data_IF_631204034687
#
_entry.id   IF_631204034687
#
_cell.length_a   1.000
_cell.length_b   1.000
_cell.length_c   1.000
_cell.angle_alpha   90.00
_cell.angle_beta   90.00
_cell.angle_gamma   90.00
#
_symmetry.space_group_name_H-M   'P 1'
#
loop_
_entity.id
_entity.type
_entity.pdbx_description
1 polymer ?
#
# COMPACT_ATOMS: atom_id res chain seq x y z
N UNK A 1 4.83 -12.04 14.94
CA UNK A 1 3.60 -11.23 14.38
C UNK A 1 3.12 -10.28 15.28
N UNK A 2 3.23 -9.04 15.08
CA UNK A 2 2.53 -7.94 15.59
C UNK A 2 0.65 -8.10 15.64
N UNK A 3 -0.07 -8.14 16.35
CA UNK A 3 -1.36 -8.55 16.72
C UNK A 3 -2.18 -6.59 17.07
N UNK A 4 -3.71 -6.56 16.51
CA UNK A 4 -4.20 -5.52 16.80
C UNK A 4 -3.85 -5.23 18.10
N UNK A 5 -4.30 -6.01 19.43
CA UNK A 5 -4.17 -5.87 20.45
C UNK A 5 -3.22 -5.29 21.18
N UNK A 6 -1.64 -5.89 20.70
CA UNK A 6 -0.32 -4.85 20.89
C UNK A 6 -0.22 -3.60 20.08
N UNK A 7 -0.91 -3.24 18.84
CA UNK A 7 -1.26 -1.87 18.32
C UNK A 7 -2.30 -0.96 19.08
N UNK A 8 -3.20 -1.56 19.55
CA UNK A 8 -4.01 -0.38 20.60
C UNK A 8 -3.22 -0.45 22.03
N UNK A 9 -2.17 -1.26 22.81
CA UNK A 9 -1.89 -1.08 23.68
C UNK A 9 -0.27 0.42 23.43
N UNK A 10 -0.14 -0.18 22.01
CA UNK A 10 1.26 0.70 22.00
C UNK A 10 0.35 2.53 21.91
N UNK A 11 -0.35 2.34 20.96
CA UNK A 11 -1.71 3.84 21.00
C UNK A 11 -1.67 3.95 22.36
N UNK A 12 -2.46 3.57 23.37
CA UNK A 12 -2.84 3.51 25.01
C UNK A 12 -1.51 4.23 24.98
N UNK A 13 -0.19 3.60 25.43
CA UNK A 13 0.96 4.07 25.78
C UNK A 13 1.71 5.49 25.20
N UNK A 14 1.32 5.55 24.42
CA UNK A 14 1.77 7.30 23.45
C UNK A 14 0.74 7.94 24.24
N UNK A 15 -0.21 7.70 24.57
CA UNK A 15 -1.36 8.90 25.40
C UNK A 15 -0.57 8.82 26.41
N UNK A 16 -0.60 7.93 27.19
CA UNK A 16 -0.57 7.95 28.54
C UNK A 16 1.13 8.88 28.91
N UNK A 17 2.63 8.45 28.18
CA UNK A 17 3.38 9.15 27.57
C UNK A 17 3.85 10.04 27.06
N UNK A 18 2.45 10.82 26.86
CA UNK A 18 2.65 11.70 25.78
C UNK A 18 4.29 12.33 25.27
N UNK A 19 4.15 10.73 24.32
CA UNK A 19 5.09 10.57 23.33
C UNK A 19 4.54 10.32 21.75
N UNK A 20 5.38 10.92 21.33
CA UNK A 20 4.89 10.11 19.09
C UNK A 20 5.58 9.02 19.29
N UNK A 21 4.75 8.09 18.02
CA UNK A 21 5.53 6.87 17.72
C UNK A 21 5.33 7.27 16.43
N UNK A 22 6.41 7.14 16.04
CA UNK A 22 5.80 7.56 14.14
C UNK A 22 6.34 6.35 13.07
N UNK A 23 5.47 6.18 12.61
CA UNK A 23 5.97 4.83 11.47
C UNK A 23 6.79 5.08 10.04
N UNK A 24 7.39 4.61 9.92
CA UNK A 24 8.50 5.18 8.72
C UNK A 24 7.86 5.09 7.08
N UNK A 25 6.79 5.19 6.96
CA UNK A 25 6.17 5.22 5.97
C UNK A 25 6.69 6.46 4.82
N UNK A 26 7.83 6.32 4.43
CA UNK A 26 8.76 7.16 3.54
C UNK A 26 8.06 7.53 2.31
N UNK A 27 7.06 6.87 1.62
CA UNK A 27 6.53 7.68 0.44
C UNK A 27 5.59 8.38 0.33
N UNK A 28 5.21 9.16 1.52
CA UNK A 28 4.63 10.08 1.59
C UNK A 28 5.36 11.44 1.63
N UNK A 29 6.78 11.13 1.86
CA UNK A 29 7.61 12.64 1.33
C UNK A 29 8.05 13.04 0.13
N UNK A 30 7.40 12.24 -0.70
CA UNK A 30 7.84 12.47 -2.61
C UNK A 30 6.83 13.99 -2.40
N UNK A 31 7.39 15.20 -3.40
CA UNK A 31 6.78 16.25 -3.77
C UNK A 31 5.78 16.25 -4.81
N UNK A 32 5.86 15.11 -5.18
CA UNK A 32 4.66 14.71 -6.13
C UNK A 32 2.99 14.10 -5.61
N UNK A 33 3.56 13.54 -4.39
CA UNK A 33 2.64 12.60 -3.63
C UNK A 33 2.19 13.67 -2.94
N UNK A 34 2.57 14.75 -2.47
CA UNK A 34 2.01 15.56 -1.60
C UNK A 34 1.13 16.81 -2.06
N UNK A 35 1.81 17.16 -3.73
CA UNK A 35 0.93 17.88 -4.61
C UNK A 35 -0.28 17.14 -4.87
N UNK A 36 -0.25 15.70 -5.03
CA UNK A 36 -1.49 14.83 -5.32
C UNK A 36 -2.38 15.02 -4.47
N UNK A 37 -2.28 14.97 -2.94
CA UNK A 37 -2.99 15.31 -2.08
C UNK A 37 -3.77 16.51 -1.98
N UNK A 38 -2.85 17.64 -2.16
CA UNK A 38 -3.30 19.34 -2.14
C UNK A 38 -4.44 19.23 -3.24
N UNK A 39 -3.91 18.73 -4.29
CA UNK A 39 -5.23 18.66 -5.56
C UNK A 39 -6.08 17.81 -5.03
N UNK A 40 -6.59 16.79 -4.52
CA UNK A 40 -7.63 16.15 -4.29
C UNK A 40 -8.20 16.85 -3.10
N UNK A 41 -7.61 17.58 -2.34
CA UNK A 41 -7.78 18.20 -0.95
C UNK A 41 -8.73 19.72 -1.60
N UNK A 42 -8.30 19.91 -3.03
CA UNK A 42 -8.32 21.43 -3.40
C UNK A 42 -9.72 21.10 -4.19
N UNK A 43 -10.00 19.74 -4.14
CA UNK A 43 -11.49 19.41 -4.79
C UNK A 43 -11.10 19.72 -6.73
N UNK A 44 -10.10 19.73 -7.58
CA UNK A 44 -9.88 19.50 -8.69
C UNK A 44 -10.41 18.34 -9.50
N UNK A 45 -10.26 17.34 -8.93
CA UNK A 45 -10.87 15.99 -9.38
C UNK A 45 -12.33 16.12 -9.51
N UNK A 46 -12.90 17.10 -8.72
CA UNK A 46 -14.21 17.07 -7.87
C UNK A 46 -15.12 15.71 -7.25
N UNK A 47 -16.02 14.91 -6.99
CA UNK A 47 -16.54 14.33 -6.49
C UNK A 47 -15.15 12.95 -6.57
N UNK A 48 -14.48 11.84 -6.09
CA UNK A 48 -13.95 11.12 -6.12
C UNK A 48 -14.92 9.87 -6.42
N UNK A 49 -14.31 8.58 -7.33
CA UNK A 49 -15.43 8.10 -7.66
C UNK A 49 -14.49 6.35 -7.08
N UNK A 50 -13.52 7.10 -7.35
CA UNK A 50 -12.75 5.66 -7.17
C UNK A 50 -10.82 5.71 -6.63
N UNK A 51 -10.49 5.14 -5.86
CA UNK A 51 -9.48 5.27 -5.45
C UNK A 51 -8.19 4.18 -5.38
N UNK A 52 -7.41 3.86 -5.96
CA UNK A 52 -6.28 2.70 -6.29
C UNK A 52 -4.83 2.58 -5.59
N UNK A 53 -4.48 1.97 -4.55
CA UNK A 53 -2.98 1.60 -4.61
C UNK A 53 -2.60 0.86 -4.83
N UNK A 54 -1.24 0.40 -5.46
CA UNK A 54 -0.31 -0.67 -5.89
C UNK A 54 1.05 -0.83 -5.34
N UNK A 55 1.22 -1.79 -5.09
CA UNK A 55 3.02 -2.18 -4.91
C UNK A 55 3.66 -3.51 -5.39
N UNK A 56 4.23 -3.58 -6.80
CA UNK A 56 4.58 -4.66 -7.36
C UNK A 56 6.09 -4.75 -7.38
N UNK A 57 6.07 -5.84 -7.29
CA UNK A 57 7.87 -6.28 -7.33
C UNK A 57 7.99 -7.51 -8.20
N UNK A 58 8.95 -7.87 -8.06
CA UNK A 58 9.91 -9.35 -9.34
C UNK A 58 10.39 -10.08 -8.41
N UNK A 59 11.07 -9.13 -7.06
CA UNK A 59 12.43 -9.47 -6.49
C UNK A 59 12.61 -11.40 -6.20
N UNK A 60 11.22 -11.56 -5.74
CA UNK A 60 10.70 -13.10 -5.14
C UNK A 60 10.13 -14.08 -6.33
N UNK A 61 10.13 -13.99 -7.33
CA UNK A 61 9.89 -14.54 -8.39
C UNK A 61 9.90 -16.21 -8.05
N UNK A 62 11.07 -16.13 -8.14
CA UNK A 62 11.74 -17.81 -7.34
C UNK A 62 12.19 -18.15 -5.85
N UNK A 63 12.43 -19.21 -5.88
CA UNK A 63 12.52 -19.45 -4.02
C UNK A 63 13.63 -19.16 -3.96
N UNK A 64 13.97 -17.92 -3.60
CA UNK A 64 15.39 -17.85 -3.28
C UNK A 64 15.47 -17.60 -1.21
N UNK A 65 14.42 -17.62 -0.81
CA UNK A 65 14.19 -17.86 0.50
C UNK A 65 14.66 -19.47 0.79
N UNK A 66 14.39 -20.52 -0.18
CA UNK A 66 14.66 -21.98 -0.02
C UNK A 66 16.20 -22.31 -0.43
N UNK A 67 16.68 -21.21 -1.28
CA UNK A 67 18.86 -21.08 -1.69
C UNK A 67 19.60 -20.04 -0.78
N UNK A 68 19.10 -19.57 0.56
CA UNK A 68 20.06 -18.94 1.64
C UNK A 68 20.12 -17.52 1.46
N UNK A 69 18.79 -17.23 1.17
CA UNK A 69 18.64 -15.56 0.54
C UNK A 69 18.05 -14.98 2.21
N UNK A 70 19.23 -14.30 3.04
CA UNK A 70 18.90 -13.91 4.05
C UNK A 70 17.80 -12.52 4.00
N UNK A 71 17.89 -12.07 3.26
CA UNK A 71 16.35 -11.00 3.28
C UNK A 71 15.04 -11.59 2.87
N UNK A 72 14.73 -12.74 1.89
CA UNK A 72 14.04 -13.54 1.37
C UNK A 72 13.60 -14.65 2.56
N UNK A 73 14.58 -15.26 3.09
CA UNK A 73 14.19 -16.30 4.45
C UNK A 73 13.31 -15.62 5.22
N UNK A 74 13.47 -14.16 6.18
CA UNK A 74 12.64 -13.80 7.23
C UNK A 74 11.24 -13.03 6.95
N UNK A 75 11.28 -12.46 5.80
CA UNK A 75 9.84 -12.00 5.41
C UNK A 75 8.89 -13.46 4.98
N UNK A 76 9.16 -14.33 4.93
CA UNK A 76 8.32 -15.68 4.51
C UNK A 76 8.49 -16.57 5.62
N UNK A 77 9.09 -16.52 6.45
CA UNK A 77 8.92 -16.84 7.59
C UNK A 77 7.78 -16.84 8.73
N UNK A 78 7.10 -16.87 8.87
CA UNK A 78 5.66 -16.76 9.84
C UNK A 78 5.99 -16.55 11.18
N UNK A 79 7.38 -17.18 11.50
CA UNK A 79 7.59 -17.01 13.12
C UNK A 79 8.22 -15.63 13.31
N UNK A 80 8.63 -14.98 11.94
CA UNK A 80 9.44 -13.78 11.96
C UNK A 80 8.76 -12.33 11.49
N UNK A 81 8.26 -12.75 10.02
CA UNK A 81 7.62 -11.90 9.59
C UNK A 81 5.92 -11.59 10.13
N UNK A 82 5.32 -12.63 10.64
CA UNK A 82 3.78 -12.64 11.32
C UNK A 82 3.25 -13.13 10.22
N UNK A 83 1.69 -12.77 10.48
CA UNK A 83 0.51 -13.10 9.61
C UNK A 83 0.40 -12.98 7.97
N UNK A 84 1.04 -12.45 7.19
CA UNK A 84 1.60 -11.97 6.21
C UNK A 84 2.75 -11.70 5.58
N UNK A 85 3.33 -12.12 4.55
CA UNK A 85 4.48 -11.14 3.94
C UNK A 85 4.27 -10.24 3.12
N UNK A 86 3.75 -10.46 2.23
CA UNK A 86 3.28 -9.37 1.13
C UNK A 86 2.45 -8.29 1.70
N UNK A 87 1.54 -7.96 2.31
CA UNK A 87 0.89 -7.23 3.06
C UNK A 87 1.99 -6.28 3.89
N UNK A 88 1.72 -6.88 4.61
CA UNK A 88 3.16 -6.49 6.08
C UNK A 88 4.27 -5.88 5.41
N UNK A 89 4.87 -5.93 4.41
CA UNK A 89 6.05 -5.79 3.66
C UNK A 89 5.87 -4.40 2.58
N UNK A 90 4.72 -4.81 1.96
CA UNK A 90 4.55 -3.66 0.27
C UNK A 90 3.21 -3.63 0.53
N UNK A 91 1.98 -4.41 1.09
CA UNK A 91 0.76 -3.97 0.94
C UNK A 91 0.32 -2.60 1.94
N UNK A 92 1.02 -2.30 2.96
CA UNK A 92 1.03 -1.10 3.95
C UNK A 92 1.53 0.18 3.51
N UNK A 93 2.33 0.15 2.39
CA UNK A 93 2.94 1.34 1.72
C UNK A 93 1.86 1.49 0.95
N UNK A 94 1.25 0.72 -0.43
CA UNK A 94 0.43 1.19 -1.01
C UNK A 94 -1.25 1.51 -0.50
N UNK A 95 -1.37 0.99 0.84
CA UNK A 95 -2.43 1.44 1.42
C UNK A 95 -2.59 2.48 1.84
N UNK A 96 -1.21 2.77 2.88
CA UNK A 96 -0.62 4.28 3.00
C UNK A 96 -0.86 5.50 2.15
N UNK A 97 -0.42 4.76 1.06
CA UNK A 97 -0.24 6.00 0.09
C UNK A 97 -1.65 6.43 -0.68
N UNK A 98 -2.78 5.12 -0.80
CA UNK A 98 -4.10 5.50 -1.21
C UNK A 98 -4.95 6.07 -0.01
N UNK A 99 -4.55 5.94 1.00
CA UNK A 99 -4.94 6.90 2.35
C UNK A 99 -4.88 8.12 2.23
N UNK A 100 -3.51 8.40 2.04
CA UNK A 100 -2.49 10.04 2.09
C UNK A 100 -3.32 10.77 1.16
N UNK A 101 -3.25 10.23 -0.03
CA UNK A 101 -3.79 11.06 -1.28
C UNK A 101 -4.78 11.56 -1.30
N UNK A 102 -5.88 10.43 -0.61
CA UNK A 102 -7.29 10.97 -1.35
C UNK A 102 -7.68 11.20 0.42
N UNK A 103 -7.21 11.13 1.00
CA UNK A 103 -7.38 11.66 2.97
C UNK A 103 -8.86 11.12 3.50
N UNK A 104 -9.09 9.62 2.44
CA UNK A 104 -10.21 8.55 2.82
C UNK A 104 -9.61 8.00 3.71
N UNK A 105 -10.81 7.08 4.35
CA UNK A 105 -10.89 6.05 5.35
C UNK A 105 -11.07 4.47 5.26
N UNK A 106 -10.23 3.77 5.09
CA UNK A 106 -11.23 2.44 4.97
C UNK A 106 -12.80 2.23 5.84
N UNK A 107 -13.35 2.00 4.88
CA UNK A 107 -14.70 1.38 5.76
C UNK A 107 -15.13 -0.42 5.65
N UNK A 108 -14.76 -0.78 4.68
CA UNK A 108 -14.72 -2.23 4.31
C UNK A 108 -13.81 -2.73 3.59
N UNK A 109 -13.22 -4.28 4.00
CA UNK A 109 -12.41 -4.69 2.20
C UNK A 109 -12.79 -6.09 2.13
N UNK A 110 -12.77 -6.65 0.97
CA UNK A 110 -13.07 -7.54 0.60
C UNK A 110 -11.50 -7.92 -0.04
N UNK A 111 -10.66 -9.40 0.61
CA UNK A 111 -9.70 -9.83 0.32
C UNK A 111 -9.22 -10.76 -0.66
N UNK A 112 -8.54 -11.12 -1.46
CA UNK A 112 -7.86 -12.32 -2.09
C UNK A 112 -6.13 -12.56 -1.81
N UNK A 113 -5.80 -13.48 -1.27
CA UNK A 113 -4.35 -13.26 -0.29
C UNK A 113 -4.24 -15.19 -1.15
N UNK A 114 -3.20 -15.33 -2.04
CA UNK A 114 -2.57 -16.60 -2.08
C UNK A 114 -1.01 -16.43 -2.38
N UNK A 115 -0.42 -18.04 -2.30
CA UNK A 115 1.23 -17.84 -2.67
C UNK A 115 1.32 -18.32 -4.13
N UNK A 116 1.76 -17.85 -4.70
CA UNK A 116 2.23 -18.27 -6.20
C UNK A 116 3.58 -18.91 -6.47
N UNK A 117 4.52 -18.88 -5.38
CA UNK A 117 6.13 -19.76 -5.25
C UNK A 117 5.71 -20.84 -4.71
N UNK A 118 5.25 -22.48 -5.23
CA UNK A 118 5.52 -23.24 -4.51
C UNK A 118 6.26 -23.58 -3.00
N UNK A 119 5.11 -23.94 -2.19
CA UNK A 119 6.61 -24.26 -0.61
C UNK A 119 6.70 -23.32 0.11
N UNK A 120 6.38 -21.75 0.18
CA UNK A 120 6.23 -20.65 0.92
C UNK A 120 5.14 -20.97 1.54
N UNK A 121 5.45 -20.34 2.62
CA UNK A 121 4.37 -20.57 4.09
C UNK A 121 3.40 -19.19 4.21
N UNK A 122 3.86 -18.58 3.62
CA UNK A 122 3.28 -16.88 3.62
C UNK A 122 2.77 -16.33 1.75
N UNK A 123 1.84 -15.59 1.80
CA UNK A 123 1.33 -15.50 0.85
C UNK A 123 2.37 -14.17 0.28
N UNK A 124 2.55 -14.17 -0.98
CA UNK A 124 3.40 -13.64 -2.29
C UNK A 124 2.39 -12.48 -2.69
N UNK A 125 1.38 -12.65 -2.65
CA UNK A 125 0.15 -11.60 -3.66
C UNK A 125 -0.97 -11.66 -2.65
N UNK A 126 -1.08 -10.32 -2.85
CA UNK A 126 -2.82 -10.39 -2.58
C UNK A 126 -3.82 -9.19 -3.40
N UNK A 127 -4.96 -9.23 -3.24
CA UNK A 127 -5.50 -8.36 -4.03
C UNK A 127 -6.82 -7.50 -3.55
N UNK A 128 -6.72 -7.07 -3.05
CA UNK A 128 -7.74 -6.15 -1.69
C UNK A 128 -9.02 -5.28 -2.41
N UNK A 129 -9.98 -5.37 -2.56
CA UNK A 129 -11.70 -4.59 -2.57
C UNK A 129 -11.32 -4.06 -1.59
N UNK A 130 -11.85 -2.49 -1.69
CA UNK A 130 -11.59 -1.63 -1.24
C UNK A 130 -12.97 -0.39 -1.05
N UNK A 131 -13.52 -0.39 0.57
CA UNK A 131 -14.38 0.74 0.53
C UNK A 131 -13.81 1.62 1.14
N UNK A 132 -13.96 2.89 0.93
CA UNK A 132 -14.06 4.05 1.45
C UNK A 132 -15.04 5.31 1.64
N UNK A 133 -14.10 5.77 2.71
CA UNK A 133 -15.18 6.80 3.51
C UNK A 133 -15.61 7.92 2.23
N UNK A 134 -16.75 8.10 2.26
CA UNK A 134 -17.29 9.29 1.03
C UNK A 134 -18.11 8.29 -0.18
N UNK A 135 -17.91 6.67 -0.01
CA UNK A 135 -18.38 6.28 -1.22
C UNK A 135 -17.92 5.69 -2.46
N UNK A 136 -16.58 6.00 -2.21
CA UNK A 136 -15.73 5.82 -3.15
C UNK A 136 -15.61 4.67 -3.29
N UNK A 137 -15.16 3.15 -4.09
CA UNK A 137 -14.42 2.14 -4.74
C UNK A 137 -13.38 2.34 -5.00
N UNK A 138 -12.67 0.58 -4.96
CA UNK A 138 -10.87 1.00 -4.62
C UNK A 138 -10.43 -0.59 -4.54
N UNK A 139 -9.25 -0.62 -5.12
CA UNK A 139 -8.30 -1.61 -4.63
C UNK A 139 -6.78 -1.11 -4.14
N UNK A 140 -6.74 -2.14 -3.19
CA UNK A 140 -5.11 -2.13 -3.13
C UNK A 140 -4.46 -3.79 -3.77
N UNK A 141 -3.61 -3.70 -4.87
CA UNK A 141 -2.41 -4.61 -4.60
C UNK A 141 -1.60 -4.94 -4.44
N UNK A 142 -0.78 -5.89 -3.85
CA UNK A 142 0.09 -6.20 -3.29
C UNK A 142 1.02 -7.11 -4.42
N UNK A 143 1.96 -7.60 -4.82
CA UNK A 143 2.79 -8.25 -5.09
C UNK A 143 4.52 -8.16 -4.98
N UNK A 144 4.79 -10.19 -5.07
CA UNK A 144 6.51 -9.72 -5.30
C UNK A 144 6.89 -10.85 -6.25
N UNK A 145 5.84 -11.11 -6.96
CA UNK A 145 6.09 -12.14 -7.78
C UNK A 145 5.81 -11.81 -9.55
N UNK A 146 5.66 -10.73 -9.93
CA UNK A 146 5.40 -10.29 -11.20
C UNK A 146 6.37 -9.34 -11.86
N UNK A 147 7.02 -10.44 -12.66
CA UNK A 147 8.51 -10.00 -13.39
C UNK A 147 8.06 -8.54 -14.39
N UNK A 148 9.24 -7.72 -14.24
CA UNK A 148 8.48 -6.68 -15.41
C UNK A 148 8.74 -4.73 -14.01
N UNK A 149 8.52 -5.64 -13.21
CA UNK A 149 8.64 -4.19 -11.76
C UNK A 149 9.37 -4.67 -10.70
N UNK A 150 9.98 -3.88 -10.94
CA UNK A 150 11.15 -3.88 -9.96
C UNK A 150 10.93 -3.19 -8.25
N UNK A 151 10.42 -2.45 -8.76
CA UNK A 151 10.00 -2.02 -6.97
C UNK A 151 8.56 -0.44 -7.20
N UNK A 152 7.76 -1.36 -7.87
CA UNK A 152 6.58 -0.03 -8.74
C UNK A 152 5.62 0.30 -7.43
N UNK A 153 5.54 1.01 -6.80
CA UNK A 153 4.30 1.59 -5.88
C UNK A 153 3.77 3.19 -6.56
N UNK A 154 2.23 2.67 -6.65
CA UNK A 154 1.63 3.62 -7.19
C UNK A 154 0.55 3.89 -6.75
N UNK A 155 -0.30 5.22 -6.98
CA UNK A 155 -1.51 5.53 -6.61
C UNK A 155 -2.01 5.92 -7.99
N UNK A 156 -3.28 5.44 -8.58
CA UNK A 156 -4.67 6.34 -9.02
C UNK A 156 -6.09 6.65 -8.59
N UNK A 157 -6.21 8.27 -8.71
CA UNK A 157 -7.47 8.34 -7.77
C UNK A 157 -8.57 9.52 -9.19
N UNK A 158 -9.54 8.95 -9.33
CA UNK A 158 -10.25 9.00 -10.35
C UNK A 158 -11.45 9.81 -9.69
N UNK A 159 -12.11 11.18 -9.86
CA UNK A 159 -13.22 11.87 -9.76
C UNK A 159 -13.73 11.55 -10.76
N UNK A 160 -14.88 12.96 -10.87
CA UNK A 160 -15.21 13.46 -12.12
C UNK A 160 -15.41 13.74 -12.60
N UNK A 161 -14.32 14.83 -12.73
CA UNK A 161 -13.64 15.80 -13.53
C UNK A 161 -12.59 15.57 -14.22
N UNK A 162 -11.35 15.08 -13.30
CA UNK A 162 -9.90 14.66 -13.64
C UNK A 162 -9.49 12.78 -12.86
N UNK A 163 -8.72 12.69 -13.72
CA UNK A 163 -7.89 11.76 -13.05
C UNK A 163 -6.71 11.96 -12.26
N UNK A 164 -5.97 11.51 -11.78
CA UNK A 164 -4.84 11.59 -11.25
C UNK A 164 -3.42 10.30 -10.87
N UNK A 165 -2.60 10.06 -11.65
CA UNK A 165 -1.70 8.98 -11.35
C UNK A 165 -0.37 9.36 -10.84
N UNK A 166 0.23 9.05 -9.91
CA UNK A 166 1.77 9.27 -9.52
C UNK A 166 2.22 7.32 -9.70
N UNK A 167 3.65 7.16 -10.08
CA UNK A 167 4.20 6.24 -10.30
C UNK A 167 6.04 6.53 -9.55
N UNK A 168 6.05 5.08 -8.74
CA UNK A 168 7.16 5.89 -7.96
C UNK A 168 8.59 5.39 -8.17
N UNK A 169 8.45 4.66 -9.60
CA UNK A 169 9.12 4.41 -11.02
C UNK A 169 10.10 6.29 -11.44
N UNK A 170 9.00 7.06 -11.53
CA UNK A 170 8.85 8.30 -11.92
C UNK A 170 8.44 9.40 -10.78
N UNK A 171 8.83 9.56 -9.51
CA UNK A 171 8.54 10.25 -8.59
C UNK A 171 8.54 11.87 -8.21
N UNK A 172 9.20 12.68 -9.57
CA UNK A 172 9.22 13.25 -10.11
C UNK A 172 7.91 14.03 -10.89
N UNK A 173 6.84 12.95 -11.44
CA UNK A 173 6.40 13.32 -12.32
C UNK A 173 4.86 13.16 -11.50
N UNK A 174 3.75 13.99 -11.92
CA UNK A 174 2.48 13.45 -11.74
C UNK A 174 1.52 13.72 -12.87
N UNK A 175 0.60 12.57 -13.23
CA UNK A 175 -0.23 13.11 -14.14
C UNK A 175 -1.34 13.16 -13.91
N UNK A 176 -1.84 14.38 -14.19
CA UNK A 176 -2.99 14.83 -14.24
C UNK A 176 -3.85 14.84 -15.58
N UNK A 177 -5.07 14.35 -15.35
CA UNK A 177 -6.19 13.83 -16.57
C UNK A 177 -7.78 14.79 -16.76
N UNK A 178 -7.42 15.78 -17.06
CA UNK A 178 -9.07 16.58 -17.02
C UNK A 178 -9.50 15.69 -17.73
N UNK A 179 -11.35 15.57 -17.86
CA UNK A 179 -12.62 14.67 -18.25
C UNK A 179 -12.47 15.36 -19.77
N UNK A 180 -12.41 15.03 -20.46
CA UNK A 180 -12.21 15.67 -22.28
C UNK A 180 -11.70 15.70 -22.93
#
# INVERSE_FOLDING_TARGET
>A
STTLGEAEALVALTKAKRRRFVVTLNNTGYAMVRQAREMVAAGELGRIVSVHGAYIQDWLTKPIDAEGQKQAEWRTDPARAGQSAVLADIGVHAFNLARFVSGFEAEAVSADLFTAVPGRRLDDNAHVLMRWTGGARGTILASQTSPGHYNDLSVRIYGEKAGLEWLGSRPEELRFSPYG
#
